data_IF_285089153115
#
_entry.id   IF_285089153115
#
_cell.length_a   1.000
_cell.length_b   1.000
_cell.length_c   1.000
_cell.angle_alpha   90.00
_cell.angle_beta   90.00
_cell.angle_gamma   90.00
#
_symmetry.space_group_name_H-M   'P 1'
#
loop_
_entity.id
_entity.type
_entity.pdbx_description
1 polymer ?
#
# COMPACT_ATOMS: atom_id res chain seq x y z
N UNK A 1 -43.92 -9.86 -32.36
CA UNK A 1 -42.93 -9.07 -33.15
C UNK A 1 -42.55 -7.97 -31.70
N UNK A 2 -41.73 -9.24 -30.72
CA UNK A 2 -40.40 -8.25 -29.43
C UNK A 2 -40.15 -7.22 -29.73
N UNK A 3 -40.14 -5.86 -29.07
CA UNK A 3 -39.57 -4.80 -28.99
C UNK A 3 -37.84 -4.69 -29.29
N UNK A 4 -36.90 -4.01 -29.81
CA UNK A 4 -36.02 -4.41 -28.90
C UNK A 4 -35.86 -3.59 -27.68
N UNK A 5 -35.42 -4.16 -26.54
CA UNK A 5 -35.17 -3.43 -25.43
C UNK A 5 -34.24 -2.27 -25.77
N UNK A 6 -34.53 -0.39 -25.84
CA UNK A 6 -33.50 0.26 -25.71
C UNK A 6 -32.02 -0.05 -24.45
N UNK A 7 -31.00 -0.89 -25.25
CA UNK A 7 -30.01 -0.35 -24.09
C UNK A 7 -30.02 0.81 -23.80
N UNK A 8 -29.42 1.79 -23.09
CA UNK A 8 -29.14 2.65 -22.62
C UNK A 8 -27.37 3.04 -22.77
N UNK A 9 -27.68 3.75 -23.66
CA UNK A 9 -25.85 4.14 -24.00
C UNK A 9 -25.06 3.62 -23.13
N UNK A 10 -24.20 2.97 -22.73
CA UNK A 10 -22.97 2.85 -22.17
C UNK A 10 -22.60 4.32 -21.24
N UNK A 11 -22.52 4.25 -19.88
CA UNK A 11 -21.49 6.01 -19.78
C UNK A 11 -20.23 5.33 -20.30
N UNK A 12 -19.38 6.42 -20.03
CA UNK A 12 -17.69 6.66 -20.33
C UNK A 12 -17.05 6.20 -18.84
N UNK A 13 -17.50 6.20 -18.07
CA UNK A 13 -16.79 5.24 -16.59
C UNK A 13 -16.98 3.62 -16.79
N UNK A 14 -18.09 3.14 -17.43
CA UNK A 14 -18.92 2.01 -17.44
C UNK A 14 -17.72 1.20 -19.17
N UNK A 15 -17.86 2.24 -19.81
CA UNK A 15 -16.84 2.04 -21.42
C UNK A 15 -15.48 1.81 -20.80
N UNK A 16 -15.02 2.46 -20.49
CA UNK A 16 -13.40 2.68 -19.57
C UNK A 16 -12.95 1.16 -18.85
N UNK A 17 -13.82 1.00 -17.88
CA UNK A 17 -14.08 -0.20 -17.05
C UNK A 17 -13.85 -1.30 -17.53
N UNK A 18 -14.76 -1.60 -18.37
CA UNK A 18 -14.80 -2.83 -19.23
C UNK A 18 -13.68 -2.96 -19.99
N UNK A 19 -13.04 -2.17 -20.56
CA UNK A 19 -12.20 -2.42 -21.74
C UNK A 19 -10.63 -2.30 -20.63
N UNK A 20 -10.55 -1.67 -19.49
CA UNK A 20 -9.22 -1.75 -18.77
C UNK A 20 -9.46 -3.29 -17.83
N UNK A 21 -10.57 -4.04 -18.17
CA UNK A 21 -10.38 -5.11 -17.13
C UNK A 21 -10.36 -6.15 -18.32
N UNK A 22 -9.76 -6.14 -19.36
CA UNK A 22 -9.32 -7.12 -20.43
C UNK A 22 -8.40 -7.98 -19.83
N UNK A 23 -7.54 -8.07 -19.52
CA UNK A 23 -6.99 -9.28 -18.42
C UNK A 23 -6.76 -9.14 -16.76
N UNK A 24 -8.33 -8.76 -16.11
CA UNK A 24 -8.51 -8.71 -14.95
C UNK A 24 -7.76 -7.79 -13.84
N UNK A 25 -8.20 -7.34 -12.47
CA UNK A 25 -7.56 -6.53 -12.06
C UNK A 25 -7.83 -6.71 -10.31
N UNK A 26 -6.96 -6.83 -9.68
CA UNK A 26 -7.07 -6.38 -7.94
C UNK A 26 -8.82 -5.55 -7.68
N UNK A 27 -9.11 -6.16 -6.76
CA UNK A 27 -9.87 -4.83 -6.19
C UNK A 27 -9.97 -3.41 -6.08
N UNK A 28 -8.28 -3.23 -5.20
CA UNK A 28 -7.84 -2.15 -5.18
C UNK A 28 -7.71 -1.60 -6.41
N UNK A 29 -7.24 -2.11 -7.51
CA UNK A 29 -6.76 -1.65 -8.92
C UNK A 29 -8.25 -1.20 -9.14
N UNK A 30 -9.42 -2.05 -9.25
CA UNK A 30 -10.75 -1.75 -9.89
C UNK A 30 -11.03 -0.36 -9.05
N UNK A 31 -11.07 -0.08 -7.88
CA UNK A 31 -11.81 0.76 -7.09
C UNK A 31 -11.42 2.27 -7.62
N UNK A 32 -9.50 2.05 -8.12
CA UNK A 32 -8.97 3.32 -8.48
C UNK A 32 -9.06 3.63 -9.80
N UNK A 33 -8.87 2.22 -10.60
CA UNK A 33 -9.46 2.94 -12.43
C UNK A 33 -11.17 3.28 -12.37
N UNK A 34 -12.16 2.96 -11.39
CA UNK A 34 -13.65 3.40 -11.29
C UNK A 34 -13.16 5.20 -10.86
N UNK A 35 -12.38 5.39 -9.57
CA UNK A 35 -11.95 6.57 -9.66
C UNK A 35 -11.56 7.46 -10.61
N UNK A 36 -10.62 7.09 -11.60
CA UNK A 36 -10.10 7.44 -12.85
C UNK A 36 -11.05 8.13 -13.92
N UNK A 37 -11.72 7.04 -13.93
CA UNK A 37 -12.79 7.10 -15.01
C UNK A 37 -13.67 7.63 -14.59
N UNK A 38 -14.83 8.10 -13.77
CA UNK A 38 -15.20 8.68 -12.72
C UNK A 38 -15.18 10.57 -13.40
N UNK A 39 -13.92 10.46 -12.75
CA UNK A 39 -13.07 12.00 -12.77
C UNK A 39 -12.77 12.30 -14.56
N UNK A 40 -12.36 11.03 -15.15
CA UNK A 40 -12.77 11.59 -16.80
C UNK A 40 -13.48 11.92 -17.44
N UNK A 41 -14.80 11.17 -17.26
CA UNK A 41 -16.39 11.42 -17.33
C UNK A 41 -16.95 12.69 -16.95
N UNK A 42 -16.31 12.90 -15.72
CA UNK A 42 -16.91 14.41 -15.29
C UNK A 42 -16.36 15.14 -16.03
N UNK A 43 -14.95 15.40 -16.34
CA UNK A 43 -13.87 16.53 -17.40
C UNK A 43 -14.53 16.50 -18.83
N UNK A 44 -15.25 15.14 -19.16
CA UNK A 44 -15.65 15.11 -20.50
C UNK A 44 -17.33 15.68 -21.03
N UNK A 45 -18.06 15.56 -19.80
CA UNK A 45 -18.96 16.22 -19.46
C UNK A 45 -18.80 17.65 -19.41
N UNK A 46 -17.97 18.28 -18.84
CA UNK A 46 -17.85 19.73 -18.45
C UNK A 46 -17.35 20.48 -20.12
N UNK A 47 -16.50 19.53 -21.16
CA UNK A 47 -16.15 19.83 -22.30
C UNK A 47 -16.81 19.81 -23.43
N UNK A 48 -17.91 19.16 -23.28
CA UNK A 48 -19.24 18.87 -23.62
C UNK A 48 -18.36 17.75 -24.96
N UNK A 49 -17.38 17.10 -24.40
CA UNK A 49 -17.14 16.12 -25.73
C UNK A 49 -18.09 15.36 -26.53
N UNK A 50 -19.11 14.86 -26.05
CA UNK A 50 -20.22 13.84 -26.00
C UNK A 50 -19.94 12.67 -25.69
N UNK A 51 -19.68 11.39 -26.76
CA UNK A 51 -19.59 10.19 -26.65
C UNK A 51 -18.27 10.13 -26.67
N UNK A 52 -17.53 9.28 -25.55
CA UNK A 52 -16.06 9.40 -25.41
C UNK A 52 -16.20 8.05 -25.52
N UNK A 53 -15.23 6.89 -26.41
CA UNK A 53 -15.27 5.62 -26.00
C UNK A 53 -13.35 5.11 -26.12
N UNK A 54 -12.82 4.51 -25.23
CA UNK A 54 -11.42 3.94 -24.99
C UNK A 54 -10.89 3.45 -26.72
N UNK A 55 -12.01 3.72 -27.43
CA UNK A 55 -11.32 3.24 -29.17
C UNK A 55 -11.68 4.41 -29.79
N UNK A 56 -12.07 5.20 -29.23
CA UNK A 56 -11.94 6.65 -30.11
C UNK A 56 -11.63 7.90 -29.41
N UNK A 57 -11.18 8.04 -28.12
CA UNK A 57 -10.48 8.62 -27.62
C UNK A 57 -9.26 9.31 -28.27
N UNK A 58 -9.19 10.78 -28.13
CA UNK A 58 -8.02 11.64 -28.99
C UNK A 58 -6.73 11.94 -27.87
N UNK A 59 -5.69 12.13 -28.36
CA UNK A 59 -4.57 12.48 -27.36
C UNK A 59 -5.16 14.09 -27.17
N UNK A 60 -5.59 14.75 -27.65
CA UNK A 60 -6.61 16.44 -27.35
C UNK A 60 -7.17 16.03 -26.35
N UNK A 61 -7.95 14.98 -26.13
CA UNK A 61 -8.87 14.90 -25.40
C UNK A 61 -8.39 14.51 -23.78
N UNK A 62 -7.33 13.59 -23.87
CA UNK A 62 -5.95 13.28 -22.59
C UNK A 62 -4.92 14.56 -22.36
N UNK A 63 -4.84 15.31 -22.89
CA UNK A 63 -4.33 16.65 -23.19
C UNK A 63 -4.81 17.23 -21.84
N UNK A 64 -5.94 17.74 -22.40
CA UNK A 64 -6.97 18.49 -21.66
C UNK A 64 -7.72 18.33 -20.34
N UNK A 65 -7.99 16.63 -20.19
CA UNK A 65 -7.56 15.72 -19.33
C UNK A 65 -6.93 16.32 -18.13
N UNK A 66 -5.31 16.22 -18.49
CA UNK A 66 -4.34 16.30 -17.64
C UNK A 66 -4.04 17.80 -17.40
N UNK A 67 -4.32 18.79 -18.46
CA UNK A 67 -4.46 19.93 -17.96
C UNK A 67 -5.47 20.16 -17.07
N UNK A 68 -6.58 20.08 -16.60
CA UNK A 68 -7.49 20.00 -15.28
C UNK A 68 -7.15 19.54 -14.17
N UNK A 69 -6.77 18.04 -14.45
CA UNK A 69 -6.14 17.80 -12.95
C UNK A 69 -4.78 18.61 -12.48
N UNK A 70 -4.03 19.43 -13.42
CA UNK A 70 -3.06 20.14 -12.74
C UNK A 70 -3.66 21.48 -12.28
N UNK A 71 -4.68 22.03 -12.87
CA UNK A 71 -5.30 23.11 -12.33
C UNK A 71 -6.40 23.20 -11.11
N UNK A 72 -6.85 21.91 -11.10
CA UNK A 72 -7.46 21.42 -9.92
C UNK A 72 -6.33 20.84 -8.91
N UNK A 73 -4.93 21.29 -8.67
CA UNK A 73 -3.94 20.92 -7.92
C UNK A 73 -3.86 19.25 -7.54
N UNK A 74 -3.74 18.19 -8.79
CA UNK A 74 -3.78 17.29 -8.48
C UNK A 74 -2.22 17.00 -8.42
N UNK A 75 -1.71 15.82 -6.88
CA UNK A 75 -0.48 15.66 -7.70
C UNK A 75 0.01 14.85 -8.85
N UNK A 76 1.31 15.33 -9.22
CA UNK A 76 1.95 14.79 -10.29
C UNK A 76 1.65 12.91 -10.33
N UNK A 77 2.54 12.11 -9.14
CA UNK A 77 1.71 10.62 -8.94
C UNK A 77 0.19 10.19 -9.45
N UNK A 78 -0.12 10.83 -8.84
CA UNK A 78 -1.68 10.90 -8.72
C UNK A 78 -1.93 10.88 -10.59
N UNK A 79 -1.95 12.05 -11.28
CA UNK A 79 -2.20 12.21 -12.71
C UNK A 79 -1.22 11.04 -13.49
N UNK A 80 0.02 10.64 -13.10
CA UNK A 80 0.63 9.64 -13.60
C UNK A 80 -0.27 8.09 -13.65
N UNK A 81 -1.02 7.78 -12.55
CA UNK A 81 -1.50 7.10 -11.82
C UNK A 81 -2.87 7.01 -13.11
N UNK A 82 -3.52 7.51 -12.73
CA UNK A 82 -4.78 7.94 -13.77
C UNK A 82 -4.67 8.18 -15.57
N UNK A 83 -3.21 8.25 -15.81
CA UNK A 83 -3.38 7.91 -17.00
C UNK A 83 -2.61 6.85 -17.39
N UNK A 84 -1.92 6.25 -16.37
CA UNK A 84 -2.29 4.44 -16.38
C UNK A 84 -3.45 3.87 -16.53
N UNK A 85 -4.51 4.25 -15.99
CA UNK A 85 -5.33 3.51 -15.91
C UNK A 85 -5.82 3.57 -17.71
N UNK A 86 -6.07 4.86 -18.00
CA UNK A 86 -6.57 5.60 -19.31
C UNK A 86 -5.92 4.19 -20.87
N UNK A 87 -4.12 4.72 -20.40
CA UNK A 87 -4.17 3.60 -21.58
C UNK A 87 -4.28 2.36 -20.79
N UNK A 88 -4.51 1.71 -19.82
CA UNK A 88 -4.79 0.30 -19.60
C UNK A 88 -6.13 -0.04 -20.16
N UNK A 89 -7.30 1.26 -20.38
CA UNK A 89 -8.53 1.16 -21.02
C UNK A 89 -8.18 0.68 -22.75
N UNK A 90 -7.55 1.93 -23.28
CA UNK A 90 -7.41 2.25 -24.52
C UNK A 90 -6.38 0.74 -25.13
N UNK A 91 -5.53 0.41 -24.35
CA UNK A 91 -5.13 -1.28 -25.01
C UNK A 91 -6.07 -1.97 -25.14
N UNK A 92 -6.91 -2.16 -23.96
CA UNK A 92 -8.17 -2.95 -23.89
C UNK A 92 -9.58 -3.06 -24.91
N UNK A 93 -8.88 -2.03 -25.47
CA UNK A 93 -10.00 -1.51 -26.69
C UNK A 93 -9.39 -1.65 -27.99
N UNK A 94 -7.96 -2.52 -28.28
CA UNK A 94 -7.19 -2.84 -29.36
C UNK A 94 -6.32 -1.56 -29.60
N UNK A 95 -5.88 -0.46 -28.63
CA UNK A 95 -5.26 0.38 -29.64
C UNK A 95 -4.05 0.55 -28.66
N UNK A 96 -3.31 -0.71 -28.72
CA UNK A 96 -2.51 -1.25 -28.03
C UNK A 96 -0.79 -0.08 -28.16
N UNK A 97 -0.70 -0.24 -29.42
CA UNK A 97 0.72 0.43 -29.69
C UNK A 97 0.90 2.10 -30.04
N UNK A 98 -0.43 2.56 -29.69
CA UNK A 98 -1.13 4.10 -29.71
C UNK A 98 -0.99 4.43 -28.43
N UNK A 99 -1.59 3.41 -27.15
CA UNK A 99 -1.33 4.24 -25.85
C UNK A 99 -0.10 3.61 -25.32
N UNK A 100 1.29 2.71 -25.91
CA UNK A 100 2.26 2.73 -25.82
C UNK A 100 3.60 4.03 -25.84
N UNK A 101 2.70 4.40 -27.53
CA UNK A 101 3.63 5.40 -28.37
C UNK A 101 3.25 6.96 -27.30
N UNK A 102 2.10 7.21 -26.82
CA UNK A 102 1.53 8.27 -25.96
C UNK A 102 2.69 8.24 -24.14
N UNK A 103 3.39 9.06 -24.51
CA UNK A 103 4.53 8.90 -23.24
C UNK A 103 3.32 10.10 -22.08
N UNK A 104 4.11 10.57 -21.32
CA UNK A 104 3.82 11.31 -20.00
C UNK A 104 4.17 12.81 -20.64
N UNK A 105 5.28 12.41 -21.10
CA UNK A 105 5.64 13.89 -21.63
C UNK A 105 5.15 14.32 -22.71
N UNK A 106 4.35 13.72 -23.51
CA UNK A 106 3.87 13.85 -24.90
C UNK A 106 2.42 14.62 -23.73
N UNK A 107 2.11 13.87 -23.35
CA UNK A 107 0.38 14.54 -22.63
C UNK A 107 0.66 15.65 -21.55
N UNK A 108 2.26 16.21 -21.28
CA UNK A 108 2.39 17.36 -20.34
C UNK A 108 2.03 16.61 -18.94
N UNK A 109 1.75 15.29 -18.86
CA UNK A 109 2.20 15.03 -17.24
C UNK A 109 3.34 15.55 -16.30
N UNK A 110 3.42 16.27 -14.94
CA UNK A 110 4.46 16.70 -14.61
C UNK A 110 5.43 15.32 -14.13
N UNK A 111 6.26 15.47 -14.05
CA UNK A 111 7.58 14.55 -13.21
C UNK A 111 6.84 14.84 -12.11
N UNK A 112 7.22 13.85 -10.82
CA UNK A 112 6.76 13.56 -10.24
C UNK A 112 7.82 12.36 -9.64
N UNK A 113 8.00 12.82 -7.80
CA UNK A 113 8.67 12.18 -7.15
C UNK A 113 8.81 10.90 -6.76
N UNK A 114 9.47 9.64 -6.60
CA UNK A 114 9.24 8.45 -6.35
C UNK A 114 9.90 8.25 -4.79
N UNK A 115 10.55 9.16 -4.10
CA UNK A 115 10.75 9.06 -2.83
C UNK A 115 9.58 9.38 -2.01
N UNK A 116 9.62 9.02 -0.70
CA UNK A 116 8.44 9.30 0.00
C UNK A 116 9.53 9.78 0.96
N UNK A 117 8.09 10.78 1.21
CA UNK A 117 8.02 11.70 2.50
C UNK A 117 8.20 10.96 4.15
N UNK A 118 7.65 9.72 4.10
CA UNK A 118 6.89 9.36 5.68
C UNK A 118 8.52 8.94 6.29
N UNK A 119 8.42 8.85 7.86
CA UNK A 119 9.43 9.01 8.49
C UNK A 119 8.83 7.71 9.83
N UNK A 120 9.82 7.29 10.78
CA UNK A 120 9.44 6.50 11.46
C UNK A 120 8.70 6.97 12.22
N UNK A 121 7.40 6.48 13.16
CA UNK A 121 6.55 6.82 14.32
C UNK A 121 7.78 7.96 15.51
N UNK A 122 7.13 8.72 15.64
CA UNK A 122 7.49 10.03 16.94
C UNK A 122 7.63 9.11 18.26
N UNK A 123 8.87 9.06 18.54
CA UNK A 123 8.80 7.99 20.00
C UNK A 123 8.27 8.26 21.23
N UNK A 124 7.65 10.01 21.78
CA UNK A 124 6.49 10.77 22.48
C UNK A 124 5.42 9.87 21.98
N UNK A 125 4.85 9.83 20.62
CA UNK A 125 3.56 9.71 20.14
C UNK A 125 3.50 8.06 20.26
N UNK A 126 4.57 7.04 20.33
CA UNK A 126 4.53 5.96 20.31
C UNK A 126 4.26 5.66 21.43
N UNK A 127 4.87 6.31 22.40
CA UNK A 127 4.95 5.62 23.70
C UNK A 127 3.64 6.18 24.75
N UNK A 128 2.53 7.88 24.34
CA UNK A 128 1.52 7.94 24.67
C UNK A 128 0.44 6.81 24.12
N UNK A 129 0.51 6.38 22.97
CA UNK A 129 -0.68 5.20 22.05
C UNK A 129 -0.17 4.16 22.69
N UNK A 130 0.92 3.49 23.60
CA UNK A 130 0.79 2.44 23.67
C UNK A 130 0.36 2.61 25.57
N UNK A 131 0.48 3.68 25.91
CA UNK A 131 0.07 3.82 27.66
C UNK A 131 -1.26 3.55 27.46
N UNK A 132 -2.23 4.55 26.66
CA UNK A 132 -3.57 4.79 26.53
C UNK A 132 -4.26 3.34 25.65
N UNK A 133 -3.51 2.90 24.99
CA UNK A 133 -4.41 1.82 23.98
C UNK A 133 -4.64 0.99 24.74
N UNK A 134 -5.98 0.33 24.54
CA UNK A 134 -6.93 -1.00 25.05
C UNK A 134 -5.70 -2.12 24.66
N UNK A 135 -5.80 -3.05 25.60
CA UNK A 135 -5.15 -4.32 25.75
C UNK A 135 -4.42 -4.90 23.88
N UNK A 136 -6.08 -5.13 23.26
CA UNK A 136 -5.83 -5.74 21.94
C UNK A 136 -4.73 -4.67 21.10
N UNK A 137 -5.44 -3.33 20.84
CA UNK A 137 -4.66 -1.86 20.27
C UNK A 137 -3.54 -2.14 20.34
N UNK A 138 -2.88 -1.75 21.69
CA UNK A 138 -1.25 -2.14 22.10
C UNK A 138 -0.74 -3.39 21.35
N UNK A 139 -1.45 -4.77 21.90
CA UNK A 139 -0.58 -5.95 20.96
C UNK A 139 -0.67 -5.34 18.99
N UNK A 140 -2.00 -5.27 18.76
CA UNK A 140 -2.05 -4.67 17.61
C UNK A 140 -0.88 -3.88 16.89
N UNK A 141 -0.38 -3.06 17.55
CA UNK A 141 0.72 -1.45 17.31
C UNK A 141 2.30 -2.40 17.64
N UNK A 142 2.16 -2.94 18.80
CA UNK A 142 3.35 -4.41 19.13
C UNK A 142 3.58 -5.16 17.88
N UNK A 143 3.01 -5.53 17.26
CA UNK A 143 2.81 -6.80 15.98
C UNK A 143 3.53 -6.02 14.74
N UNK A 144 2.34 -4.70 14.38
CA UNK A 144 3.19 -3.89 12.60
C UNK A 144 4.30 -3.55 13.18
N UNK A 145 5.04 -3.04 14.80
CA UNK A 145 6.09 -2.36 15.20
C UNK A 145 7.78 -3.52 15.40
N UNK A 146 7.03 -4.26 15.76
CA UNK A 146 8.13 -5.41 16.24
C UNK A 146 8.60 -6.74 14.94
N UNK A 147 7.49 -6.83 14.58
CA UNK A 147 7.68 -7.79 13.45
C UNK A 147 7.31 -7.34 11.43
N UNK A 148 7.44 -5.89 11.89
CA UNK A 148 7.03 -5.17 10.30
C UNK A 148 5.72 -5.54 9.35
N UNK A 149 4.98 -5.72 10.19
CA UNK A 149 3.91 -6.43 10.11
C UNK A 149 3.00 -5.54 8.32
N UNK A 150 2.57 -5.84 7.48
CA UNK A 150 0.97 -4.69 7.12
C UNK A 150 0.18 -5.04 8.04
N UNK A 151 -0.91 -3.68 8.10
CA UNK A 151 -1.95 -3.55 8.76
C UNK A 151 -2.64 -4.67 8.16
N UNK A 152 -3.07 -5.84 7.11
CA UNK A 152 -3.65 -6.86 6.88
C UNK A 152 -2.64 -8.00 7.23
N UNK A 153 -1.19 -8.10 7.15
CA UNK A 153 -0.45 -9.15 7.45
C UNK A 153 -0.69 -9.09 9.14
N UNK A 154 -1.18 -8.19 10.05
CA UNK A 154 -1.26 -8.47 11.77
C UNK A 154 -2.70 -9.20 11.28
N UNK A 155 -3.72 -8.45 10.97
CA UNK A 155 -5.19 -8.42 11.39
C UNK A 155 -5.50 -10.14 10.36
N UNK A 156 -4.54 -10.75 9.77
CA UNK A 156 -4.40 -11.99 9.56
C UNK A 156 -3.54 -12.90 10.14
N UNK A 157 -2.69 -12.05 11.05
CA UNK A 157 -1.71 -13.08 11.75
C UNK A 157 -1.97 -14.61 12.84
N UNK A 158 -3.55 -13.96 13.05
CA UNK A 158 -4.38 -14.72 14.32
C UNK A 158 -3.81 -16.37 13.57
N UNK A 159 -3.85 -17.04 12.33
CA UNK A 159 -3.24 -18.47 11.74
C UNK A 159 -1.94 -18.72 11.54
N UNK A 160 -0.56 -17.76 12.12
CA UNK A 160 0.58 -18.00 12.11
C UNK A 160 1.24 -17.93 13.56
N UNK A 161 0.64 -17.63 14.52
CA UNK A 161 1.12 -17.23 15.75
C UNK A 161 1.68 -18.44 16.55
N UNK A 162 0.97 -19.54 16.57
CA UNK A 162 1.80 -20.44 17.39
C UNK A 162 2.97 -20.75 16.86
N UNK A 163 2.89 -20.78 15.89
CA UNK A 163 4.47 -21.12 14.67
C UNK A 163 5.25 -20.14 15.26
N UNK A 164 5.08 -19.13 14.74
CA UNK A 164 5.84 -17.44 15.15
C UNK A 164 6.15 -17.69 16.57
N UNK A 165 5.67 -18.27 17.67
CA UNK A 165 5.93 -18.22 18.81
C UNK A 165 6.96 -19.26 18.93
N UNK A 166 6.74 -20.46 18.64
CA UNK A 166 7.88 -21.69 19.11
C UNK A 166 9.14 -21.48 17.81
N UNK A 167 8.74 -20.56 16.88
CA UNK A 167 10.36 -20.13 16.07
C UNK A 167 10.98 -19.00 16.84
N UNK A 168 10.59 -18.21 17.23
CA UNK A 168 11.17 -17.29 18.07
C UNK A 168 11.72 -17.96 19.74
N UNK A 169 10.88 -18.36 20.12
CA UNK A 169 11.22 -19.33 21.64
C UNK A 169 12.40 -19.48 21.28
N UNK A 170 12.56 -20.87 20.44
CA UNK A 170 14.11 -21.47 19.76
C UNK A 170 15.16 -20.83 19.59
N UNK A 171 14.82 -19.58 19.41
CA UNK A 171 15.79 -18.43 19.10
C UNK A 171 15.91 -18.45 17.50
N UNK A 172 15.02 -18.76 16.85
CA UNK A 172 15.00 -18.80 15.35
C UNK A 172 15.09 -16.99 14.91
N UNK A 173 15.95 -16.57 13.92
CA UNK A 173 15.82 -14.89 13.70
C UNK A 173 15.43 -14.64 12.62
N UNK A 174 14.10 -15.47 12.27
CA UNK A 174 13.20 -14.92 11.27
C UNK A 174 11.75 -15.66 11.25
N UNK A 175 10.88 -15.14 10.86
CA UNK A 175 9.32 -15.81 10.86
C UNK A 175 8.79 -15.78 9.53
N UNK A 176 7.85 -16.75 9.11
CA UNK A 176 7.76 -16.44 7.60
C UNK A 176 6.00 -16.44 7.71
N UNK A 177 5.72 -15.35 6.68
CA UNK A 177 4.60 -14.66 6.53
C UNK A 177 3.61 -14.87 5.60
N UNK A 178 2.46 -15.95 5.88
CA UNK A 178 1.89 -16.70 4.58
C UNK A 178 0.22 -15.62 4.29
N UNK A 179 -0.39 -15.24 5.10
CA UNK A 179 -1.25 -14.76 5.37
C UNK A 179 -1.67 -13.40 5.20
N UNK A 180 -2.22 -12.45 4.54
CA UNK A 180 -2.46 -11.31 4.68
C UNK A 180 -1.47 -10.30 3.42
N UNK A 181 -1.03 -11.51 2.96
CA UNK A 181 0.10 -10.75 2.01
C UNK A 181 0.06 -10.15 0.82
N UNK A 182 0.30 -9.29 0.37
CA UNK A 182 -0.10 -8.68 -1.04
C UNK A 182 0.28 -9.01 -2.01
N UNK A 183 -0.92 -9.70 -2.60
CA UNK A 183 -0.91 -10.48 -3.87
C UNK A 183 -0.67 -12.29 -3.83
N UNK A 184 -0.60 -12.61 -2.17
CA UNK A 184 -0.50 -13.84 -1.81
C UNK A 184 1.03 -14.26 -1.67
N UNK A 185 1.82 -13.37 -1.83
CA UNK A 185 2.77 -13.59 -1.59
C UNK A 185 4.18 -14.11 -0.32
N UNK A 186 4.49 -14.86 -0.08
CA UNK A 186 5.18 -15.48 1.18
C UNK A 186 6.38 -14.81 1.21
N UNK A 187 6.66 -14.01 2.14
CA UNK A 187 7.94 -13.60 2.70
C UNK A 187 8.07 -13.84 4.04
N UNK A 188 9.86 -14.25 4.62
CA UNK A 188 10.32 -13.66 5.40
C UNK A 188 10.50 -12.71 5.89
N UNK A 189 10.71 -12.73 7.39
CA UNK A 189 10.74 -11.39 8.16
C UNK A 189 12.02 -12.03 9.37
N UNK A 190 13.33 -11.09 8.71
CA UNK A 190 14.55 -11.27 10.11
C UNK A 190 14.31 -10.60 10.98
N UNK A 191 14.26 -11.04 12.12
CA UNK A 191 14.29 -10.49 13.05
C UNK A 191 15.67 -10.81 14.30
N UNK A 192 16.47 -9.73 14.14
CA UNK A 192 17.67 -9.59 15.12
C UNK A 192 17.91 -10.04 16.47
N UNK A 193 19.30 -10.35 17.01
CA UNK A 193 18.86 -11.16 18.18
C UNK A 193 18.31 -9.94 19.10
N UNK A 194 19.19 -9.26 19.11
CA UNK A 194 18.71 -7.88 20.10
C UNK A 194 17.42 -7.42 20.23
N UNK A 195 16.32 -7.91 18.83
CA UNK A 195 14.65 -7.50 18.60
C UNK A 195 14.34 -8.93 18.98
N UNK A 196 14.34 -9.91 19.13
CA UNK A 196 13.67 -11.62 19.10
C UNK A 196 13.05 -11.28 20.67
N UNK A 197 13.69 -10.54 21.65
CA UNK A 197 12.36 -10.25 23.25
C UNK A 197 11.11 -9.75 22.84
N UNK A 198 11.01 -8.57 22.52
CA UNK A 198 9.89 -7.75 22.16
C UNK A 198 9.12 -8.04 21.09
N UNK A 199 9.48 -9.07 19.91
CA UNK A 199 9.06 -9.69 18.96
C UNK A 199 8.01 -11.31 19.79
N UNK A 200 8.75 -11.74 20.45
CA UNK A 200 8.41 -12.65 20.93
C UNK A 200 7.03 -12.19 22.06
N UNK A 201 7.68 -11.17 22.70
CA UNK A 201 6.31 -10.67 23.54
C UNK A 201 5.10 -10.12 23.04
N UNK A 202 5.34 -9.67 21.89
CA UNK A 202 3.92 -9.12 20.73
C UNK A 202 3.58 -10.23 20.14
N UNK A 203 4.08 -12.00 20.15
CA UNK A 203 3.19 -12.69 19.60
C UNK A 203 2.48 -13.27 21.07
N UNK A 204 3.03 -13.22 22.24
CA UNK A 204 2.55 -14.11 23.24
C UNK A 204 1.45 -13.03 23.69
N UNK A 205 1.51 -11.64 23.25
CA UNK A 205 0.04 -10.95 23.67
C UNK A 205 -0.91 -11.06 22.70
N UNK A 206 -0.34 -11.35 21.83
CA UNK A 206 -1.48 -12.06 20.38
C UNK A 206 -1.90 -12.80 20.58
N UNK A 207 -1.39 -13.94 21.37
CA UNK A 207 -1.78 -15.15 21.68
C UNK A 207 -2.86 -15.32 23.23
N UNK A 208 -2.78 -14.61 23.41
CA UNK A 208 -3.77 -14.35 24.94
C UNK A 208 -4.86 -14.24 24.43
N UNK A 209 -4.60 -13.15 23.56
CA UNK A 209 -5.63 -12.34 22.62
C UNK A 209 -6.95 -13.92 22.02
N UNK A 210 -6.22 -14.40 21.20
CA UNK A 210 -6.84 -15.27 20.36
C UNK A 210 -6.81 -16.76 21.29
N UNK A 211 -6.79 -17.16 22.37
CA UNK A 211 -7.45 -17.83 23.50
C UNK A 211 -9.14 -17.70 23.90
N UNK A 212 -8.94 -16.70 23.85
CA UNK A 212 -10.69 -16.15 24.13
C UNK A 212 -11.32 -16.07 22.78
N UNK A 213 -11.27 -16.33 21.76
CA UNK A 213 -12.10 -15.41 20.44
C UNK A 213 -10.65 -15.97 19.30
N UNK A 214 -11.51 -16.35 18.22
CA UNK A 214 -11.03 -16.82 17.22
C UNK A 214 -9.87 -15.64 15.83
N UNK A 215 -10.11 -14.27 16.04
CA UNK A 215 -9.60 -13.46 15.35
C UNK A 215 -8.76 -12.52 16.41
N UNK A 216 -7.68 -11.54 15.69
CA UNK A 216 -7.46 -10.79 16.12
C UNK A 216 -8.02 -9.37 16.44
N UNK A 217 -9.03 -9.17 15.72
CA UNK A 217 -10.28 -8.39 14.83
C UNK A 217 -11.36 -8.58 14.78
N UNK A 218 -12.10 -8.75 15.69
CA UNK A 218 -13.84 -9.45 15.82
C UNK A 218 -14.21 -8.44 14.83
N UNK A 219 -14.17 -8.22 13.28
CA UNK A 219 -14.93 -7.78 12.04
C UNK A 219 -16.18 -8.60 11.15
N UNK A 220 -16.93 -8.36 10.50
CA UNK A 220 -17.49 -8.92 9.84
C UNK A 220 -17.09 -9.03 8.07
N UNK A 221 -15.76 -8.28 8.23
CA UNK A 221 -14.85 -8.76 7.19
C UNK A 221 -13.76 -7.86 7.48
N UNK A 222 -12.67 -8.20 5.97
CA UNK A 222 -11.32 -7.81 5.94
C UNK A 222 -11.13 -6.18 5.98
N UNK A 223 -12.19 -5.78 5.05
CA UNK A 223 -11.80 -4.25 5.16
C UNK A 223 -12.71 -3.87 6.32
N UNK A 224 -13.63 -3.96 7.29
CA UNK A 224 -14.31 -4.18 8.43
C UNK A 224 -12.57 -3.40 9.20
N UNK A 225 -12.37 -5.37 9.57
CA UNK A 225 -11.17 -5.04 10.34
C UNK A 225 -10.35 -3.39 10.04
N UNK A 226 -9.96 -3.62 8.88
CA UNK A 226 -9.17 -2.56 8.73
C UNK A 226 -9.46 -1.09 8.84
N UNK A 227 -10.63 -0.98 8.78
CA UNK A 227 -11.31 0.36 9.33
C UNK A 227 -10.98 0.55 10.45
N UNK A 228 -11.87 -0.44 11.64
CA UNK A 228 -11.53 -0.40 12.99
C UNK A 228 -9.94 -0.15 13.41
N UNK A 229 -9.29 -0.81 13.04
CA UNK A 229 -7.81 -0.84 13.23
C UNK A 229 -7.31 0.66 12.87
N UNK A 230 -7.50 1.36 11.87
CA UNK A 230 -7.50 2.74 11.44
C UNK A 230 -8.21 3.73 12.41
N UNK A 231 -9.25 3.41 12.96
CA UNK A 231 -10.29 4.03 13.67
C UNK A 231 -9.17 4.25 15.26
N UNK A 232 -9.25 2.69 15.89
CA UNK A 232 -8.59 3.20 17.12
C UNK A 232 -7.12 3.50 17.05
N UNK A 233 -6.05 3.28 15.72
CA UNK A 233 -5.07 4.03 15.51
C UNK A 233 -4.91 5.42 15.03
N UNK A 234 -5.66 5.81 14.53
CA UNK A 234 -5.80 7.14 14.86
C UNK A 234 -6.69 8.41 15.88
N UNK A 235 -7.30 7.28 16.98
CA UNK A 235 -7.77 7.64 18.37
C UNK A 235 -6.33 7.69 19.06
N UNK A 236 -5.66 7.28 18.72
CA UNK A 236 -4.20 7.05 19.58
C UNK A 236 -3.13 8.17 18.64
N UNK A 237 -3.47 8.54 18.26
CA UNK A 237 -2.52 9.50 17.08
C UNK A 237 -1.52 8.88 16.32
N UNK A 238 -2.06 7.97 16.18
CA UNK A 238 -1.03 6.97 15.15
C UNK A 238 -1.75 7.02 13.88
N UNK A 239 -1.58 8.05 12.88
CA UNK A 239 -1.93 8.61 11.85
C UNK A 239 -1.24 9.74 10.98
N UNK A 240 -1.25 9.49 9.07
CA UNK A 240 -0.70 10.61 8.79
C UNK A 240 0.83 9.94 9.10
N UNK A 241 1.63 11.58 9.62
CA UNK A 241 2.96 11.30 9.68
C UNK A 241 3.09 9.95 10.37
N UNK A 242 2.21 9.52 11.47
CA UNK A 242 2.44 8.29 12.83
C UNK A 242 1.52 7.17 12.26
N UNK A 243 1.90 7.33 10.78
CA UNK A 243 0.69 6.28 10.94
C UNK A 243 0.99 4.96 11.24
N UNK A 244 0.67 3.46 10.98
CA UNK A 244 0.86 2.04 11.65
C UNK A 244 2.58 2.19 9.82
N UNK A 245 2.55 2.69 8.70
CA UNK A 245 3.22 2.64 7.67
C UNK A 245 4.69 3.40 8.44
N UNK A 246 4.57 4.05 9.51
CA UNK A 246 5.84 4.52 10.30
C UNK A 246 6.43 3.57 11.48
N UNK A 247 5.57 2.57 11.81
CA UNK A 247 5.58 1.62 13.05
C UNK A 247 6.75 0.93 11.96
N UNK A 248 6.39 0.27 10.59
CA UNK A 248 6.75 -0.78 10.09
C UNK A 248 8.05 -0.17 9.41
N UNK A 249 8.64 1.53 9.10
CA UNK A 249 9.85 2.42 8.98
C UNK A 249 10.70 2.08 10.33
N UNK A 250 9.83 2.09 11.43
CA UNK A 250 10.74 2.05 12.59
C UNK A 250 11.39 0.86 12.99
N UNK A 251 10.77 -0.58 12.35
CA UNK A 251 11.17 -1.58 12.35
C UNK A 251 12.57 -2.13 11.05
N UNK A 252 12.09 -1.49 9.69
CA UNK A 252 13.25 -1.35 9.06
C UNK A 252 14.44 -0.16 9.35
N UNK A 253 14.32 0.48 10.30
CA UNK A 253 15.48 1.50 10.76
C UNK A 253 16.26 0.40 11.81
N UNK A 254 15.52 -0.26 12.84
CA UNK A 254 16.11 -1.37 13.55
C UNK A 254 17.37 -2.16 13.26
N UNK A 255 16.40 -3.02 12.09
CA UNK A 255 16.97 -3.83 11.28
C UNK A 255 18.02 -3.31 10.61
N UNK A 256 17.82 -2.14 9.67
CA UNK A 256 19.37 -1.13 9.02
C UNK A 256 20.44 -1.17 9.89
N UNK A 257 20.28 -0.44 10.87
CA UNK A 257 21.02 0.01 11.69
C UNK A 257 22.00 -1.41 12.77
N UNK A 258 21.04 -2.51 12.38
CA UNK A 258 21.76 -3.59 13.06
C UNK A 258 22.50 -4.08 12.19
N UNK A 259 22.36 -4.14 10.94
CA UNK A 259 23.04 -4.73 10.09
C UNK A 259 24.42 -3.85 9.49
N UNK A 260 24.35 -2.59 10.02
CA UNK A 260 25.63 -1.47 9.99
C UNK A 260 26.37 -1.70 10.88
N UNK A 261 25.43 -2.80 12.01
CA UNK A 261 26.76 -2.97 13.37
C UNK A 261 27.08 -3.96 13.09
N UNK A 262 26.50 -5.09 12.20
CA UNK A 262 27.37 -6.31 11.80
C UNK A 262 28.35 -6.39 10.46
N UNK A 263 28.76 -5.08 10.24
CA UNK A 263 29.59 -4.29 9.67
C UNK A 263 29.04 -5.03 7.79
N UNK A 264 27.95 -4.94 7.49
CA UNK A 264 27.33 -4.94 6.24
C UNK A 264 27.52 -3.50 5.78
N UNK A 265 27.51 -3.33 4.65
CA UNK A 265 28.08 -2.73 3.67
C UNK A 265 26.54 -1.87 3.67
N UNK A 266 26.60 -0.51 3.34
CA UNK A 266 25.17 -0.09 3.43
C UNK A 266 24.44 -0.71 1.95
N UNK A 267 24.73 -1.13 1.11
CA UNK A 267 23.65 -1.77 0.11
C UNK A 267 23.56 -3.22 0.52
N UNK A 268 24.19 -3.87 1.13
CA UNK A 268 23.39 -5.34 1.34
C UNK A 268 22.65 -5.18 2.66
N UNK A 269 23.39 -4.02 3.58
CA UNK A 269 22.05 -3.68 4.64
C UNK A 269 20.56 -3.60 4.31
N UNK A 270 20.76 -2.46 2.99
CA UNK A 270 18.98 -2.03 2.30
C UNK A 270 18.84 -3.22 1.34
N UNK A 271 19.56 -4.44 0.69
CA UNK A 271 19.21 -5.24 0.38
C UNK A 271 18.44 -5.76 1.29
N UNK A 272 19.12 -6.30 2.43
CA UNK A 272 18.45 -7.33 3.41
C UNK A 272 17.41 -6.83 3.94
N UNK A 273 17.31 -5.33 4.65
CA UNK A 273 16.00 -4.96 5.08
C UNK A 273 14.49 -4.91 3.51
N UNK A 274 15.20 -4.70 2.16
CA UNK A 274 13.82 -4.99 1.14
C UNK A 274 13.78 -6.33 1.40
N UNK A 275 14.56 -7.53 1.42
CA UNK A 275 14.01 -8.91 1.88
C UNK A 275 13.09 -8.92 2.40
N UNK A 276 13.47 -8.19 4.38
CA UNK A 276 12.69 -8.04 5.06
C UNK A 276 11.32 -7.68 5.02
N UNK A 277 11.05 -6.62 4.48
CA UNK A 277 9.98 -5.96 4.17
C UNK A 277 9.16 -6.82 3.30
N UNK A 278 9.46 -7.86 2.31
CA UNK A 278 8.91 -8.29 0.96
C UNK A 278 9.21 -7.64 0.41
N UNK A 279 10.07 -7.18 -0.22
CA UNK A 279 10.19 -6.01 -1.51
C UNK A 279 10.98 -6.72 -2.67
N UNK A 280 11.58 -8.75 -2.15
CA UNK A 280 12.93 -8.52 -3.08
C UNK A 280 14.18 -7.86 -2.77
N UNK A 281 14.82 -8.83 -2.87
CA UNK A 281 16.56 -7.95 -2.55
C UNK A 281 17.00 -7.06 -3.53
N UNK A 282 16.71 -6.84 -4.82
CA UNK A 282 16.87 -5.58 -5.69
C UNK A 282 16.24 -4.36 -5.95
N UNK A 283 15.63 -3.97 -4.08
CA UNK A 283 15.13 -2.89 -4.66
C UNK A 283 15.52 -1.63 -3.18
N UNK A 284 16.66 -2.19 -3.05
CA UNK A 284 17.70 -1.31 -1.55
C UNK A 284 17.18 0.00 -1.47
N UNK A 285 17.71 0.76 -3.08
CA UNK A 285 17.35 2.07 -2.88
C UNK A 285 15.98 2.41 -3.05
N UNK A 286 15.35 1.88 -3.47
CA UNK A 286 13.78 2.16 -3.80
C UNK A 286 13.54 1.95 -1.76
N UNK A 287 13.90 1.44 -1.23
CA UNK A 287 13.63 0.94 0.70
C UNK A 287 14.61 2.26 1.11
N UNK A 288 15.50 2.89 1.03
CA UNK A 288 16.06 3.94 1.22
C UNK A 288 15.20 4.62 1.07
N UNK A 289 14.94 5.53 -0.42
CA UNK A 289 13.99 6.98 -0.47
C UNK A 289 12.51 6.63 0.51
N UNK A 290 12.21 5.25 0.11
CA UNK A 290 10.48 4.85 0.71
C UNK A 290 10.69 4.84 2.64
N UNK A 291 11.75 4.30 3.27
CA UNK A 291 11.30 3.79 4.24
C UNK A 291 12.26 4.68 5.67
N UNK A 292 13.57 4.90 5.07
CA UNK A 292 14.55 5.25 5.93
C UNK A 292 15.32 6.80 5.90
N UNK A 293 14.83 7.18 4.14
CA UNK A 293 15.46 8.45 4.34
C UNK A 293 15.41 10.02 4.62
N UNK A 294 14.16 9.94 4.60
CA UNK A 294 13.16 10.86 5.44
C UNK A 294 13.94 11.54 6.83
N UNK A 295 13.78 10.01 7.33
CA UNK A 295 14.23 10.27 8.67
C UNK A 295 15.49 10.35 9.28
N UNK A 296 16.77 10.29 8.60
CA UNK A 296 18.02 10.43 8.86
C UNK A 296 17.87 11.60 8.12
N UNK A 297 17.37 12.32 7.16
CA UNK A 297 17.54 13.75 6.78
C UNK A 297 17.06 14.94 7.84
N UNK A 298 16.10 14.11 9.12
CA UNK A 298 15.36 15.31 9.86
C UNK A 298 15.79 15.29 11.17
N UNK A 299 17.11 14.07 11.42
CA UNK A 299 17.98 13.69 12.35
C UNK A 299 19.39 14.52 12.09
N UNK A 300 19.81 14.94 11.27
CA UNK A 300 20.63 15.89 10.59
C UNK A 300 20.10 17.31 10.62
#
# INVERSE_FOLDING_TARGET
MSKPTSSKPRSIEAKFMSAALHKGAATLTKQKMRTTFLAFAAHAKQRRYGQVDPATVTEKQLRNYVGSRIDAGISARTIQNEMSHLRRAIRGAGRGEWADALTNADLGVPSGTRIGTGKVVDARVLAHALERAAPDTRTWIQLERCLGLRREEMIESHKSLAQWEAALARGQSFITIRHGTKGGRVRDTHIPEPYRPRALDAVRAALAIVADRRYLVDAPTNHAAKQQVQGRFAALGLERENSGHSLRRAFCRDNFEHYLSERCSRKEALALCSRDLGHGEGRGRWVWNNYLRSTYESEN
#
